data_IF_871873802581
#
_entry.id   IF_871873802581
#
_cell.length_a   1.000
_cell.length_b   1.000
_cell.length_c   1.000
_cell.angle_alpha   90.00
_cell.angle_beta   90.00
_cell.angle_gamma   90.00
#
_symmetry.space_group_name_H-M   'P 1'
#
loop_
_entity.id
_entity.type
_entity.pdbx_description
1 polymer ?
#
# COMPACT_ATOMS: atom_id res chain seq x y z
N UNK A 1 1.71 -19.82 21.43
CA UNK A 1 0.17 -20.74 22.03
C UNK A 1 -0.52 -19.44 22.45
N UNK A 2 -1.84 -19.32 21.15
CA UNK A 2 -2.21 -18.04 21.28
C UNK A 2 -3.53 -18.26 22.41
N UNK A 3 -3.71 -17.28 23.17
CA UNK A 3 -4.50 -17.58 24.28
C UNK A 3 -5.98 -16.33 23.86
N UNK A 4 -7.09 -17.29 23.63
CA UNK A 4 -8.15 -16.60 23.76
C UNK A 4 -8.20 -15.72 24.94
N UNK A 5 -7.99 -14.22 25.20
CA UNK A 5 -8.25 -13.10 26.26
C UNK A 5 -10.14 -13.39 26.60
N UNK A 6 -10.98 -12.54 25.90
CA UNK A 6 -12.12 -12.33 25.67
C UNK A 6 -12.89 -12.02 24.67
N UNK A 7 -14.41 -11.80 24.64
CA UNK A 7 -15.45 -11.33 23.66
C UNK A 7 -15.74 -10.43 23.66
N UNK A 8 -15.88 -8.98 22.90
CA UNK A 8 -15.92 -7.31 22.87
C UNK A 8 -17.08 -7.71 22.06
N UNK A 9 -18.07 -6.35 22.22
CA UNK A 9 -18.57 -5.84 21.12
C UNK A 9 -17.70 -4.94 19.82
N UNK A 10 -18.22 -5.27 18.82
CA UNK A 10 -18.35 -5.01 17.73
C UNK A 10 -17.55 -3.39 17.38
N UNK A 11 -18.72 -2.61 17.77
CA UNK A 11 -19.08 -1.44 17.69
C UNK A 11 -17.80 -0.44 18.76
N UNK A 12 -17.75 -1.18 20.06
CA UNK A 12 -16.80 -0.43 21.31
C UNK A 12 -15.41 -0.99 20.67
N UNK A 13 -14.82 -2.01 20.17
CA UNK A 13 -13.95 -2.69 19.72
C UNK A 13 -12.97 -1.26 18.06
N UNK A 14 -14.41 -1.55 17.11
CA UNK A 14 -13.38 -0.99 16.23
C UNK A 14 -13.89 0.46 15.58
N UNK A 15 -15.66 0.97 16.23
CA UNK A 15 -15.85 2.02 15.91
C UNK A 15 -15.18 3.36 16.86
N UNK A 16 -15.23 2.94 18.09
CA UNK A 16 -14.58 3.94 18.86
C UNK A 16 -12.94 3.86 19.56
N UNK A 17 -12.34 2.97 18.80
CA UNK A 17 -11.06 2.65 19.37
C UNK A 17 -9.90 2.50 17.76
N UNK A 18 -9.67 3.52 17.56
CA UNK A 18 -8.97 4.65 16.18
C UNK A 18 -7.29 3.62 15.53
N UNK A 19 -7.18 2.77 16.99
CA UNK A 19 -5.93 1.84 16.74
C UNK A 19 -6.05 0.54 16.35
N UNK A 20 -7.23 0.22 16.14
CA UNK A 20 -7.76 -1.48 15.95
C UNK A 20 -7.93 -0.94 14.03
N UNK A 21 -6.95 -1.90 13.52
CA UNK A 21 -7.21 -1.76 12.09
C UNK A 21 -7.05 -3.15 11.33
N UNK A 22 -7.98 -3.50 10.42
CA UNK A 22 -8.51 -4.63 9.77
C UNK A 22 -6.91 -5.06 8.94
N UNK A 23 -6.33 -6.39 9.08
CA UNK A 23 -4.94 -6.87 9.23
C UNK A 23 -5.75 -7.46 7.75
N UNK A 24 -6.10 -8.71 7.60
CA UNK A 24 -6.87 -9.23 6.79
C UNK A 24 -7.82 -10.14 6.72
N UNK A 25 -8.03 -10.79 5.61
CA UNK A 25 -9.53 -11.37 5.53
C UNK A 25 -9.14 -12.98 4.89
N UNK A 26 -9.64 -13.97 5.19
CA UNK A 26 -9.90 -15.02 5.22
C UNK A 26 -11.47 -15.42 5.09
N UNK A 27 -11.67 -16.51 4.28
CA UNK A 27 -13.20 -17.36 4.21
C UNK A 27 -13.87 -16.93 4.69
N UNK A 28 -13.17 -17.23 6.29
CA UNK A 28 -14.02 -17.49 7.66
C UNK A 28 -14.31 -16.16 8.64
N UNK A 29 -13.17 -15.41 8.19
CA UNK A 29 -13.05 -14.40 9.32
C UNK A 29 -12.22 -13.31 9.03
N UNK A 30 -12.54 -12.28 9.20
CA UNK A 30 -12.10 -10.68 9.12
C UNK A 30 -10.87 -11.01 10.60
N UNK A 31 -9.89 -10.43 9.67
CA UNK A 31 -8.52 -9.99 11.42
C UNK A 31 -8.19 -8.83 11.62
N UNK A 32 -8.01 -8.53 12.70
CA UNK A 32 -7.93 -7.34 13.26
C UNK A 32 -6.46 -7.07 14.41
N UNK A 33 -5.58 -5.99 13.84
CA UNK A 33 -4.49 -5.56 14.99
C UNK A 33 -4.51 -4.52 15.57
N UNK A 34 -4.36 -4.57 17.17
CA UNK A 34 -4.56 -3.35 18.23
C UNK A 34 -2.74 -2.58 17.48
N UNK A 35 -2.62 -1.73 16.89
CA UNK A 35 -1.10 -1.23 17.15
C UNK A 35 -1.27 -0.05 18.10
N UNK A 36 -0.07 0.23 18.48
CA UNK A 36 0.29 1.64 19.51
C UNK A 36 -0.09 2.74 19.56
N UNK A 37 -0.49 3.25 18.08
CA UNK A 37 -0.90 4.21 18.06
C UNK A 37 -2.42 4.46 17.30
N UNK A 38 -3.36 5.54 16.83
CA UNK A 38 -4.48 5.87 15.89
C UNK A 38 -3.56 5.35 14.51
N UNK A 39 -4.67 4.69 13.53
CA UNK A 39 -4.42 4.67 12.15
C UNK A 39 -4.13 5.57 11.20
N UNK A 40 -4.25 6.74 11.66
CA UNK A 40 -4.18 8.38 11.27
C UNK A 40 -2.68 8.80 11.66
N UNK A 41 -2.04 7.96 12.73
CA UNK A 41 -0.53 8.40 13.00
C UNK A 41 0.41 7.29 11.96
N UNK A 42 -0.23 6.59 11.64
CA UNK A 42 0.82 5.70 10.38
C UNK A 42 0.86 6.05 9.04
N UNK A 43 1.93 6.76 8.38
CA UNK A 43 2.11 7.28 7.28
C UNK A 43 3.34 6.58 6.63
N UNK A 44 3.63 6.77 5.17
CA UNK A 44 4.54 6.51 4.24
C UNK A 44 5.73 7.03 4.93
N UNK A 45 6.19 8.03 5.89
CA UNK A 45 7.36 8.60 5.91
C UNK A 45 7.73 7.48 7.52
N UNK A 46 6.68 7.06 8.35
CA UNK A 46 6.96 6.45 9.95
C UNK A 46 6.78 5.42 9.33
N UNK A 47 5.89 4.81 8.62
CA UNK A 47 5.41 3.49 8.54
C UNK A 47 4.96 3.14 6.83
N UNK A 48 6.28 2.92 5.87
CA UNK A 48 5.88 2.73 4.49
C UNK A 48 5.34 2.12 3.91
N UNK A 49 5.49 1.05 4.85
CA UNK A 49 4.84 -1.03 4.69
C UNK A 49 3.86 -0.90 6.37
N UNK A 50 2.48 -0.67 5.99
CA UNK A 50 1.72 -0.26 7.39
C UNK A 50 1.47 -2.16 7.76
N UNK A 51 1.67 -3.10 7.02
CA UNK A 51 1.91 -4.47 7.08
C UNK A 51 2.75 -4.96 7.99
N UNK A 52 4.27 -4.50 7.73
CA UNK A 52 5.56 -4.63 8.90
C UNK A 52 5.30 -3.84 10.24
N UNK A 53 4.43 -3.04 10.23
CA UNK A 53 4.21 -2.30 11.89
C UNK A 53 2.96 -3.39 11.87
N UNK A 54 2.28 -3.69 11.35
CA UNK A 54 0.87 -4.67 12.01
C UNK A 54 1.72 -6.03 12.24
N UNK A 55 2.64 -6.44 12.12
CA UNK A 55 3.45 -7.52 12.16
C UNK A 55 4.48 -7.67 13.44
N UNK A 56 5.24 -5.94 13.73
CA UNK A 56 6.36 -6.01 14.49
C UNK A 56 5.76 -5.03 16.07
N UNK A 57 4.30 -4.74 15.83
CA UNK A 57 3.78 -3.34 16.87
C UNK A 57 2.82 -3.94 17.62
N UNK A 58 2.12 -4.83 16.75
CA UNK A 58 0.78 -4.79 17.22
C UNK A 58 0.45 -5.64 18.87
N UNK A 59 0.32 -5.16 19.24
CA UNK A 59 -0.14 -5.37 20.65
C UNK A 59 -0.89 -6.86 21.02
N UNK A 60 -2.31 -6.66 19.89
CA UNK A 60 -3.25 -7.40 20.18
C UNK A 60 -3.95 -8.22 18.57
N UNK A 61 -4.33 -9.47 18.63
CA UNK A 61 -4.97 -9.42 17.58
C UNK A 61 -6.81 -9.55 17.79
N UNK A 62 -7.53 -9.62 17.03
CA UNK A 62 -9.07 -9.48 17.41
C UNK A 62 -9.44 -10.18 15.72
N UNK A 63 -9.98 -11.32 16.16
CA UNK A 63 -11.16 -12.03 14.64
C UNK A 63 -12.32 -12.10 14.90
N UNK A 64 -12.96 -11.73 13.54
CA UNK A 64 -14.86 -11.56 13.55
C UNK A 64 -14.98 -12.81 12.65
N UNK A 65 -16.07 -13.13 12.65
CA UNK A 65 -16.90 -14.26 11.89
C UNK A 65 -17.29 -13.00 10.30
N UNK A 66 -16.97 -13.42 9.25
CA UNK A 66 -16.73 -12.79 8.16
C UNK A 66 -18.24 -12.02 8.27
N UNK A 67 -19.66 -13.32 8.36
CA UNK A 67 -20.70 -12.71 8.08
C UNK A 67 -20.98 -11.60 9.57
N UNK A 68 -20.50 -11.59 10.34
CA UNK A 68 -20.72 -10.59 11.63
C UNK A 68 -19.97 -9.29 10.99
N UNK A 69 -18.76 -9.20 10.49
CA UNK A 69 -18.11 -8.20 9.85
C UNK A 69 -18.83 -7.54 8.60
N UNK A 70 -19.34 -8.20 8.36
CA UNK A 70 -20.54 -7.60 7.11
C UNK A 70 -22.00 -6.89 7.50
N UNK A 71 -22.26 -7.82 8.61
CA UNK A 71 -23.42 -7.12 9.06
C UNK A 71 -22.92 -6.03 9.50
N UNK A 72 -21.98 -5.79 11.12
CA UNK A 72 -21.20 -4.92 11.15
C UNK A 72 -20.65 -3.78 10.10
N UNK A 73 -20.04 -3.77 9.08
CA UNK A 73 -19.76 -3.21 8.54
C UNK A 73 -21.01 -2.24 7.47
N UNK A 74 -22.28 -2.74 7.50
CA UNK A 74 -23.75 -2.18 6.46
C UNK A 74 -23.87 -1.07 7.58
N UNK A 75 -24.80 -1.53 9.04
CA UNK A 75 -25.21 -0.94 9.55
C UNK A 75 -24.58 -0.34 10.80
N UNK A 76 -23.30 -0.14 11.32
CA UNK A 76 -22.46 0.47 12.52
C UNK A 76 -21.69 1.72 11.69
N UNK A 77 -21.21 1.59 10.71
CA UNK A 77 -19.95 1.80 10.01
C UNK A 77 -20.36 3.56 9.16
N UNK A 78 -21.65 3.52 8.56
CA UNK A 78 -22.19 4.80 8.37
C UNK A 78 -21.54 5.04 7.02
N UNK A 79 -21.99 6.11 6.01
CA UNK A 79 -21.36 6.54 4.78
C UNK A 79 -20.09 6.95 4.88
N UNK A 80 -18.99 6.58 4.36
CA UNK A 80 -17.81 7.03 4.05
C UNK A 80 -18.03 8.47 3.70
N UNK A 81 -16.99 9.95 4.80
CA UNK A 81 -17.10 10.99 4.36
C UNK A 81 -16.10 11.65 3.10
N UNK A 82 -15.88 10.53 2.69
CA UNK A 82 -14.17 10.64 1.77
C UNK A 82 -14.04 10.31 0.49
N UNK A 83 -13.39 10.38 -0.10
CA UNK A 83 -12.91 9.84 -1.37
C UNK A 83 -11.60 9.17 -1.14
N UNK A 84 -12.03 7.59 -1.08
CA UNK A 84 -11.07 6.44 -0.99
C UNK A 84 -10.41 6.37 -2.36
N UNK A 85 -9.02 6.13 -2.86
CA UNK A 85 -7.94 6.01 -3.82
C UNK A 85 -7.32 4.92 -3.97
N UNK A 86 -7.47 3.50 -4.11
CA UNK A 86 -6.88 2.59 -4.42
C UNK A 86 -5.67 2.63 -5.33
N UNK A 87 -4.42 2.83 -5.15
CA UNK A 87 -3.60 2.82 -6.29
C UNK A 87 -2.53 1.17 -6.04
N UNK A 88 -2.82 -0.03 -7.02
CA UNK A 88 -2.21 -0.92 -6.99
C UNK A 88 -1.13 -0.98 -7.68
N UNK A 89 0.03 -1.63 -7.53
CA UNK A 89 1.38 -1.43 -8.02
C UNK A 89 2.05 -2.64 -7.65
N UNK A 90 3.21 -2.93 -9.01
CA UNK A 90 3.97 -4.10 -8.54
C UNK A 90 5.12 -3.09 -7.31
N UNK A 91 5.41 -4.60 -6.67
CA UNK A 91 7.02 -3.89 -6.08
C UNK A 91 7.98 -3.39 -6.69
N UNK A 92 8.45 -2.41 -6.36
CA UNK A 92 9.67 -1.20 -6.89
C UNK A 92 8.98 -1.11 -8.39
N UNK A 93 7.59 -0.61 -8.23
CA UNK A 93 7.50 0.46 -9.46
C UNK A 93 7.37 2.19 -8.93
N UNK A 94 7.95 2.23 -7.90
CA UNK A 94 7.52 3.51 -7.46
C UNK A 94 6.85 3.95 -6.94
N UNK A 95 5.65 2.92 -6.09
CA UNK A 95 5.21 3.15 -5.51
C UNK A 95 5.05 4.26 -4.25
N UNK A 96 6.05 3.73 -3.72
CA UNK A 96 6.76 4.32 -1.99
C UNK A 96 6.59 6.34 -2.53
N UNK A 97 7.35 6.10 -3.47
CA UNK A 97 7.84 7.39 -4.19
C UNK A 97 6.57 8.15 -4.52
N UNK A 98 5.18 7.94 -5.33
CA UNK A 98 3.95 8.53 -5.41
C UNK A 98 3.29 8.72 -4.11
N UNK A 99 3.13 7.19 -3.23
CA UNK A 99 2.49 7.52 -1.98
C UNK A 99 3.08 8.93 -1.04
N UNK A 100 4.41 8.99 -1.21
CA UNK A 100 5.25 10.32 -0.75
C UNK A 100 4.63 11.60 -1.24
N UNK A 101 4.76 11.36 -2.56
CA UNK A 101 4.35 12.65 -2.87
C UNK A 101 2.34 13.22 -3.21
N UNK A 102 1.73 12.59 -2.70
CA UNK A 102 0.61 12.62 -2.31
C UNK A 102 0.13 13.29 -1.30
N UNK A 103 1.29 12.56 -0.52
CA UNK A 103 0.93 12.95 1.32
C UNK A 103 1.49 14.32 1.45
N UNK A 104 2.07 15.23 0.53
CA UNK A 104 2.40 16.55 0.66
C UNK A 104 1.76 17.55 1.40
N UNK A 105 -0.01 17.43 1.10
CA UNK A 105 -1.00 17.65 1.65
C UNK A 105 -1.45 17.04 3.15
N UNK A 106 -1.94 18.39 4.40
CA UNK A 106 -2.66 17.29 4.82
C UNK A 106 -3.72 16.77 4.80
N UNK A 107 -4.34 17.19 3.64
CA UNK A 107 -5.74 16.41 3.53
C UNK A 107 -6.20 15.12 2.56
N UNK A 108 -4.81 14.63 2.77
CA UNK A 108 -5.20 13.21 2.40
C UNK A 108 -3.95 12.51 3.16
N UNK A 109 -4.39 11.49 3.53
CA UNK A 109 -3.95 10.05 4.43
C UNK A 109 -3.81 9.02 3.65
N UNK A 110 -2.37 8.69 3.68
CA UNK A 110 -2.00 7.80 2.52
C UNK A 110 -1.10 6.18 3.70
N UNK A 111 -2.17 5.19 3.10
CA UNK A 111 -1.65 3.98 3.92
C UNK A 111 -0.89 2.69 2.83
N UNK A 112 0.37 2.77 2.76
CA UNK A 112 1.20 1.86 1.79
C UNK A 112 0.72 0.63 2.39
N UNK A 113 0.74 -0.40 1.18
CA UNK A 113 0.37 -1.47 1.36
C UNK A 113 -0.39 -2.29 2.67
N UNK A 114 -1.71 -1.85 2.33
CA UNK A 114 -2.54 -2.70 3.14
C UNK A 114 -3.02 -3.93 2.34
N UNK A 115 -2.94 -4.85 3.15
CA UNK A 115 -2.88 -6.54 2.66
C UNK A 115 -4.48 -6.80 2.28
N UNK A 116 -5.44 -6.02 2.82
CA UNK A 116 -6.96 -6.28 2.99
C UNK A 116 -7.38 -5.94 1.48
N UNK A 117 -6.79 -4.42 1.20
CA UNK A 117 -7.30 -3.51 0.22
C UNK A 117 -6.95 -3.76 -1.12
N UNK A 118 -5.62 -4.42 -1.13
CA UNK A 118 -4.94 -5.63 -2.38
C UNK A 118 -5.59 -6.96 -2.45
N UNK A 119 -6.03 -7.62 -1.79
CA UNK A 119 -6.85 -8.67 -1.90
C UNK A 119 -8.69 -7.96 -2.77
N UNK A 120 -9.13 -7.38 -2.26
CA UNK A 120 -10.56 -6.82 -2.84
C UNK A 120 -9.94 -6.14 -4.51
N UNK A 121 -8.69 -5.65 -4.19
CA UNK A 121 -8.68 -4.98 -5.35
C UNK A 121 -8.35 -6.29 -6.41
N UNK A 122 -7.84 -7.51 -6.37
CA UNK A 122 -7.43 -8.64 -7.24
C UNK A 122 -8.55 -8.96 -7.49
N UNK A 123 -9.87 -9.26 -6.23
CA UNK A 123 -11.13 -10.05 -6.87
C UNK A 123 -11.52 -9.06 -7.38
N UNK A 124 -11.78 -7.86 -7.41
CA UNK A 124 -13.00 -7.04 -8.07
C UNK A 124 -12.73 -6.39 -9.62
N UNK A 125 -11.50 -6.57 -9.82
CA UNK A 125 -10.74 -5.94 -11.44
C UNK A 125 -11.12 -4.40 -11.53
N UNK A 126 -10.94 -3.88 -10.29
CA UNK A 126 -11.17 -2.42 -10.49
C UNK A 126 -10.01 -2.44 -11.68
N UNK A 127 -10.81 -1.39 -12.89
CA UNK A 127 -9.92 -0.63 -13.64
C UNK A 127 -9.38 0.57 -12.71
N UNK A 128 -7.58 0.52 -12.98
CA UNK A 128 -6.99 1.35 -11.56
C UNK A 128 -6.15 2.37 -12.72
N UNK A 129 -6.24 3.68 -12.40
CA UNK A 129 -5.40 4.70 -13.49
C UNK A 129 -3.96 3.90 -13.30
N UNK A 130 -3.42 3.74 -14.66
CA UNK A 130 -1.82 3.02 -14.40
C UNK A 130 -0.55 4.22 -14.56
N UNK A 131 0.32 3.95 -13.22
CA UNK A 131 1.20 5.22 -13.19
C UNK A 131 2.15 4.34 -13.28
N UNK A 132 3.16 4.61 -14.55
CA UNK A 132 4.48 3.73 -14.56
C UNK A 132 5.60 4.70 -13.74
N UNK A 133 6.65 4.07 -13.76
CA UNK A 133 7.82 4.75 -13.03
C UNK A 133 8.84 5.20 -13.94
N UNK A 134 8.65 5.13 -15.07
CA UNK A 134 9.33 5.19 -16.01
C UNK A 134 8.54 6.75 -16.45
N UNK A 135 7.27 6.41 -16.76
CA UNK A 135 6.61 8.44 -16.60
C UNK A 135 6.70 9.28 -15.66
N UNK A 136 6.82 8.58 -15.01
CA UNK A 136 7.13 9.14 -13.22
C UNK A 136 8.47 9.86 -13.32
N UNK A 137 9.27 9.47 -13.82
CA UNK A 137 10.78 9.81 -14.01
C UNK A 137 11.25 10.80 -14.88
N UNK A 138 10.23 9.79 -16.23
CA UNK A 138 10.32 10.97 -17.37
C UNK A 138 9.99 12.04 -17.51
N UNK A 139 8.46 12.58 -16.78
CA UNK A 139 7.77 13.68 -16.77
C UNK A 139 7.07 13.35 -15.52
N UNK A 140 7.73 14.36 -14.34
CA UNK A 140 7.19 14.19 -13.41
C UNK A 140 6.07 14.93 -12.94
N UNK A 141 5.99 16.04 -13.40
CA UNK A 141 5.40 16.98 -13.21
C UNK A 141 3.49 16.74 -14.12
N UNK A 142 3.75 15.88 -14.84
CA UNK A 142 2.57 16.06 -15.96
C UNK A 142 2.03 14.82 -15.44
N UNK A 143 2.85 13.81 -14.80
CA UNK A 143 2.06 12.39 -13.92
C UNK A 143 2.03 12.83 -13.17
N UNK A 144 2.62 13.65 -12.08
CA UNK A 144 2.00 13.64 -10.73
C UNK A 144 0.76 15.08 -10.76
N UNK A 145 0.89 15.37 -11.93
CA UNK A 145 -0.33 16.67 -11.99
C UNK A 145 -1.92 15.84 -12.30
N UNK A 146 -1.44 14.69 -12.84
CA UNK A 146 -2.68 13.49 -13.80
C UNK A 146 -3.25 12.94 -12.12
N UNK A 147 -2.52 12.60 -11.05
CA UNK A 147 -2.55 11.91 -10.11
C UNK A 147 -2.96 12.94 -9.18
N UNK A 148 -2.82 14.40 -8.69
CA UNK A 148 -3.26 15.25 -8.34
C UNK A 148 -4.77 15.70 -8.90
N UNK A 149 -5.34 15.48 -10.01
CA UNK A 149 -6.59 15.30 -10.91
C UNK A 149 -7.05 14.65 -9.96
N UNK A 150 -7.39 13.03 -10.41
CA UNK A 150 -7.17 11.66 -9.91
C UNK A 150 -7.88 11.62 -8.11
N UNK A 151 -7.10 12.12 -7.15
CA UNK A 151 -7.09 12.57 -6.01
C UNK A 151 -7.63 13.56 -5.28
N UNK A 152 -8.00 14.87 -6.30
CA UNK A 152 -8.59 16.12 -6.22
C UNK A 152 -7.66 16.91 -4.96
N UNK A 153 -6.22 16.68 -5.09
CA UNK A 153 -5.26 17.38 -4.79
C UNK A 153 -4.81 18.70 -5.40
N UNK A 154 -4.57 19.77 -4.87
CA UNK A 154 -4.66 21.48 -5.59
C UNK A 154 -3.13 21.00 -6.13
N UNK A 155 -2.80 21.47 -7.90
CA UNK A 155 -1.61 21.25 -8.24
C UNK A 155 -0.65 22.61 -8.05
N UNK A 156 -0.92 23.50 -7.03
CA UNK A 156 -0.42 24.23 -6.44
C UNK A 156 1.23 23.79 -5.53
N UNK A 157 0.48 22.34 -5.36
CA UNK A 157 1.68 21.38 -4.29
C UNK A 157 2.21 20.76 -4.92
N UNK A 158 2.34 20.68 -6.35
CA UNK A 158 3.85 19.74 -7.24
C UNK A 158 4.71 20.39 -6.72
N UNK A 159 5.23 21.01 -6.82
CA UNK A 159 6.67 21.54 -6.39
C UNK A 159 7.14 21.06 -5.27
N UNK A 160 6.17 20.82 -4.11
CA UNK A 160 6.53 20.11 -3.01
C UNK A 160 6.58 18.91 -3.35
N UNK A 161 5.03 17.97 -3.89
CA UNK A 161 5.34 16.71 -3.86
C UNK A 161 7.18 16.59 -4.89
N UNK A 162 7.04 17.23 -5.58
CA UNK A 162 8.24 16.86 -6.76
C UNK A 162 10.09 16.62 -5.58
N UNK A 163 9.98 16.97 -4.44
CA UNK A 163 11.07 16.85 -3.43
C UNK A 163 11.01 15.97 -2.79
N UNK A 164 10.32 14.92 -2.95
CA UNK A 164 10.28 13.40 -2.71
C UNK A 164 11.53 12.68 -3.67
N UNK A 165 11.55 13.37 -5.10
CA UNK A 165 12.74 12.38 -5.90
C UNK A 165 13.76 12.85 -5.34
N UNK A 166 14.28 13.53 -4.39
CA UNK A 166 15.69 13.91 -3.96
C UNK A 166 16.30 13.21 -3.01
N UNK A 167 15.62 12.21 -2.89
CA UNK A 167 16.05 11.53 -1.93
C UNK A 167 15.56 9.99 -1.64
N UNK A 168 15.79 8.38 -1.58
CA UNK A 168 15.57 7.21 -1.26
C UNK A 168 14.14 7.75 -0.65
N UNK A 169 13.19 6.83 -1.54
CA UNK A 169 11.55 6.98 -0.65
C UNK A 169 11.69 6.03 0.15
N UNK A 170 12.67 4.40 0.31
CA UNK A 170 12.47 3.22 1.21
C UNK A 170 14.09 3.79 2.02
N UNK A 171 14.63 5.23 2.34
CA UNK A 171 15.88 5.26 3.09
C UNK A 171 14.93 4.88 4.24
N UNK A 172 16.44 4.46 5.10
CA UNK A 172 16.00 3.50 6.43
C UNK A 172 15.37 2.14 6.43
N UNK A 173 14.95 1.78 6.03
CA UNK A 173 14.18 0.56 5.49
C UNK A 173 15.11 -0.51 5.59
N UNK A 174 14.52 -2.01 5.01
CA UNK A 174 15.46 -3.12 5.02
C UNK A 174 15.61 -3.26 3.30
N UNK A 175 14.65 -2.65 2.54
CA UNK A 175 14.21 -2.37 1.23
C UNK A 175 14.75 -0.91 0.46
N UNK A 176 15.82 -0.58 1.27
CA UNK A 176 16.55 1.08 1.26
C UNK A 176 17.06 0.77 -0.21
N UNK A 177 17.86 1.52 -1.14
CA UNK A 177 18.37 1.42 -2.28
C UNK A 177 20.43 0.98 -1.44
N UNK A 178 20.73 1.41 -0.33
CA UNK A 178 21.66 1.26 -0.20
C UNK A 178 22.01 -0.11 0.97
N UNK A 179 20.85 -0.90 1.09
CA UNK A 179 20.85 -2.50 1.73
C UNK A 179 20.84 -3.45 0.37
N UNK A 180 19.99 -2.81 -0.63
CA UNK A 180 19.76 -3.43 -1.57
C UNK A 180 20.78 -3.61 -2.17
N UNK A 181 21.99 -2.59 -2.41
CA UNK A 181 23.12 -2.96 -3.16
C UNK A 181 24.18 -4.11 -2.36
N UNK A 182 23.82 -4.05 -1.45
CA UNK A 182 24.92 -5.24 -0.40
C UNK A 182 24.20 -6.88 -0.99
N UNK A 183 23.02 -7.20 -1.12
CA UNK A 183 22.97 -8.40 -1.78
C UNK A 183 22.96 -8.41 -2.98
N UNK A 184 24.02 -9.90 -2.78
CA UNK A 184 24.49 -10.14 -3.97
C UNK A 184 23.56 -10.25 -5.29
N UNK A 185 23.24 -10.16 -6.48
CA UNK A 185 22.53 -10.27 -7.38
C UNK A 185 23.16 -11.90 -7.79
N UNK A 186 21.46 -12.25 -8.20
CA UNK A 186 21.57 -13.89 -8.25
C UNK A 186 22.28 -14.13 -10.53
N UNK A 187 23.14 -14.77 -10.53
CA UNK A 187 23.36 -14.24 -11.99
C UNK A 187 22.77 -15.02 -12.90
N UNK A 188 21.85 -14.67 -13.56
CA UNK A 188 20.87 -15.27 -14.86
C UNK A 188 21.76 -16.30 -15.81
N UNK A 189 21.36 -17.39 -15.53
CA UNK A 189 21.76 -18.39 -16.41
C UNK A 189 21.13 -18.07 -18.34
N UNK A 190 21.98 -18.52 -19.08
CA UNK A 190 21.18 -18.16 -20.83
C UNK A 190 19.74 -18.77 -20.69
N UNK A 191 19.61 -20.13 -20.07
CA UNK A 191 18.31 -20.30 -20.04
C UNK A 191 17.14 -19.66 -19.07
N UNK A 192 17.74 -18.97 -18.11
CA UNK A 192 17.04 -18.42 -17.57
C UNK A 192 16.20 -16.41 -17.77
N UNK A 193 17.38 -16.24 -18.63
CA UNK A 193 17.56 -15.38 -20.11
C UNK A 193 16.50 -15.70 -20.91
N UNK A 194 16.11 -16.69 -21.12
CA UNK A 194 15.04 -16.90 -22.50
C UNK A 194 14.12 -17.02 -21.81
N UNK A 195 14.00 -18.05 -20.48
CA UNK A 195 12.65 -17.60 -20.14
C UNK A 195 11.97 -16.89 -20.02
N UNK A 196 12.78 -15.49 -19.03
CA UNK A 196 12.12 -14.56 -18.93
C UNK A 196 11.51 -13.45 -20.06
N UNK A 197 12.15 -13.86 -21.49
CA UNK A 197 11.92 -12.83 -22.46
C UNK A 197 11.04 -13.68 -23.11
N UNK A 198 10.77 -15.20 -23.26
CA UNK A 198 9.64 -16.07 -23.48
C UNK A 198 8.15 -15.26 -22.69
N UNK A 199 8.26 -15.09 -21.54
CA UNK A 199 7.35 -14.34 -20.57
C UNK A 199 6.96 -12.82 -21.19
N UNK A 200 8.07 -12.10 -20.64
CA UNK A 200 8.03 -10.63 -21.39
C UNK A 200 7.19 -10.62 -22.55
N UNK A 201 7.54 -11.49 -24.04
CA UNK A 201 6.63 -11.84 -25.19
C UNK A 201 5.15 -11.61 -24.53
N UNK A 202 4.62 -12.95 -23.79
CA UNK A 202 3.57 -13.27 -23.92
C UNK A 202 2.33 -12.32 -23.40
N UNK A 203 3.38 -11.34 -22.37
CA UNK A 203 2.80 -10.62 -21.10
C UNK A 203 2.55 -9.15 -21.87
N UNK A 204 3.26 -9.17 -22.98
CA UNK A 204 2.94 -8.12 -23.99
C UNK A 204 3.95 -6.34 -23.50
N UNK A 205 4.86 -7.26 -22.78
CA UNK A 205 5.67 -6.17 -22.29
C UNK A 205 7.08 -5.70 -22.90
N UNK A 206 7.18 -4.59 -22.96
CA UNK A 206 8.32 -4.16 -23.90
C UNK A 206 9.30 -4.98 -23.61
N UNK A 207 10.39 -4.99 -24.37
CA UNK A 207 11.85 -5.82 -24.69
C UNK A 207 12.63 -4.89 -23.91
N UNK A 208 12.77 -3.73 -23.65
CA UNK A 208 13.23 -3.00 -22.97
C UNK A 208 13.72 -2.87 -21.33
N UNK A 209 12.23 -3.46 -20.70
CA UNK A 209 12.33 -3.87 -19.24
C UNK A 209 13.22 -4.87 -18.93
N UNK A 210 14.11 -6.05 -19.79
CA UNK A 210 14.74 -6.81 -19.08
C UNK A 210 16.35 -6.80 -19.56
N UNK A 211 16.77 -5.41 -19.57
CA UNK A 211 18.18 -5.08 -20.00
C UNK A 211 18.90 -4.99 -18.72
N UNK A 212 19.20 -6.44 -18.20
CA UNK A 212 20.36 -6.76 -17.08
C UNK A 212 21.60 -6.88 -17.66
#
# INVERSE_FOLDING_TARGET
MWLHEKFYDAEKLLKYNPNWILYTISNRYAYFTLLPKPITEYNVKNAPFIWLAQFTDALKLARMPIKDFCTFACHSLGPMKGKVIVFTNCPRSGSTLITQMVQVGQQVQTIAEPSPFTNLAMMHCYALPEVTYENLISKPEETIGTVFDVCGISKSLIPKALTALNRDSQAGTVLSRDKMAQVKSLEFSKLDRKRLNEIAKRMELPESIFHF
#
